data_IF_557855765263
#
_entry.id   IF_557855765263
#
_cell.length_a   1.000
_cell.length_b   1.000
_cell.length_c   1.000
_cell.angle_alpha   90.00
_cell.angle_beta   90.00
_cell.angle_gamma   90.00
#
_symmetry.space_group_name_H-M   'P 1'
#
loop_
_entity.id
_entity.type
_entity.pdbx_description
1 polymer ?
#
# COMPACT_ATOMS: atom_id res chain seq x y z
N UNK A 1 -17.34 -48.28 42.20
CA UNK A 1 -17.45 -47.19 40.83
C UNK A 1 -18.27 -46.36 41.22
N UNK A 2 -17.10 -45.04 41.28
CA UNK A 2 -17.44 -43.80 41.34
C UNK A 2 -17.66 -43.08 39.87
N UNK A 3 -18.79 -42.92 38.94
CA UNK A 3 -18.79 -41.91 38.13
C UNK A 3 -18.59 -40.25 38.59
N UNK A 4 -17.27 -39.96 38.39
CA UNK A 4 -17.14 -38.60 38.23
C UNK A 4 -17.41 -37.77 37.09
N UNK A 5 -19.19 -37.01 37.14
CA UNK A 5 -19.17 -36.32 35.75
C UNK A 5 -17.98 -34.58 36.13
N UNK A 6 -17.19 -35.01 35.15
CA UNK A 6 -16.34 -33.95 35.28
C UNK A 6 -17.08 -32.96 34.94
N UNK A 7 -17.79 -32.00 35.39
CA UNK A 7 -18.37 -30.62 35.04
C UNK A 7 -17.01 -29.76 35.27
N UNK A 8 -16.19 -29.69 34.55
CA UNK A 8 -15.18 -28.10 34.91
C UNK A 8 -16.11 -26.65 34.64
N UNK A 9 -16.75 -26.58 35.53
CA UNK A 9 -17.25 -24.90 35.81
C UNK A 9 -15.71 -24.31 36.49
N UNK A 10 -14.83 -24.23 35.52
CA UNK A 10 -13.89 -23.34 36.45
C UNK A 10 -14.46 -22.06 36.38
N UNK A 11 -14.40 -21.56 37.91
CA UNK A 11 -14.65 -20.60 38.63
C UNK A 11 -13.98 -19.70 38.48
N UNK A 12 -12.93 -19.22 37.50
CA UNK A 12 -12.14 -18.29 36.80
C UNK A 12 -11.12 -18.42 36.00
N UNK A 13 -10.52 -17.39 34.84
CA UNK A 13 -9.51 -17.76 33.95
C UNK A 13 -8.38 -16.86 33.96
N UNK A 14 -7.35 -17.21 34.45
CA UNK A 14 -6.42 -16.38 34.73
C UNK A 14 -5.33 -16.73 33.29
N UNK A 15 -4.86 -15.70 32.83
CA UNK A 15 -4.53 -14.90 31.52
C UNK A 15 -2.91 -14.60 31.87
N UNK A 16 -1.85 -14.70 31.73
CA UNK A 16 -0.49 -14.12 31.23
C UNK A 16 -0.62 -13.28 30.37
N UNK A 17 -0.62 -12.19 30.21
CA UNK A 17 -0.57 -11.04 29.71
C UNK A 17 1.00 -10.68 29.20
N UNK A 18 2.11 -11.31 29.43
CA UNK A 18 3.45 -10.89 29.63
C UNK A 18 3.92 -10.76 27.71
N UNK A 19 3.28 -11.75 27.04
CA UNK A 19 3.49 -11.44 25.22
C UNK A 19 1.61 -11.66 25.01
N UNK A 20 1.81 -11.43 23.70
CA UNK A 20 0.95 -12.15 22.62
C UNK A 20 1.28 -12.72 21.36
N UNK A 21 0.84 -13.77 20.98
CA UNK A 21 1.09 -14.75 19.62
C UNK A 21 0.02 -14.56 18.72
N UNK A 22 -0.32 -14.03 18.01
CA UNK A 22 -0.97 -14.27 16.10
C UNK A 22 -0.53 -15.43 15.36
N UNK A 23 -1.33 -15.83 14.75
CA UNK A 23 -1.11 -16.33 13.52
C UNK A 23 -1.22 -15.94 12.38
N UNK A 24 -0.23 -15.48 11.69
CA UNK A 24 -0.76 -15.25 10.14
C UNK A 24 -1.20 -16.18 9.22
N UNK A 25 -1.85 -16.28 8.24
CA UNK A 25 -1.95 -17.63 7.01
C UNK A 25 -1.40 -16.42 5.48
N UNK A 26 -0.09 -17.20 5.46
CA UNK A 26 0.74 -16.18 4.11
C UNK A 26 0.44 -17.42 2.89
N UNK A 27 0.44 -16.65 1.70
CA UNK A 27 0.01 -17.82 0.40
C UNK A 27 1.08 -18.33 0.27
N UNK A 28 0.98 -19.32 -0.57
CA UNK A 28 2.13 -19.75 -0.79
C UNK A 28 2.89 -19.50 -1.79
N UNK A 29 3.03 -18.00 -2.59
CA UNK A 29 3.62 -17.26 -3.49
C UNK A 29 4.58 -16.19 -2.88
N UNK A 30 4.04 -16.31 -1.43
CA UNK A 30 5.13 -15.21 -0.32
C UNK A 30 5.65 -16.00 0.89
N UNK A 31 5.18 -17.24 0.57
CA UNK A 31 6.06 -17.68 2.04
C UNK A 31 7.51 -17.90 2.05
N UNK A 32 8.15 -18.30 0.78
CA UNK A 32 9.51 -18.46 0.24
C UNK A 32 10.43 -17.29 1.11
N UNK A 33 9.40 -15.68 0.95
CA UNK A 33 10.33 -14.46 1.29
C UNK A 33 10.33 -14.27 3.08
N UNK A 34 9.56 -15.20 3.63
CA UNK A 34 8.92 -15.06 4.83
C UNK A 34 9.91 -15.91 5.79
N UNK A 35 10.93 -15.37 6.54
CA UNK A 35 12.06 -16.30 7.51
C UNK A 35 11.72 -15.55 9.17
N UNK A 36 12.15 -16.37 9.91
CA UNK A 36 12.11 -16.27 11.07
C UNK A 36 12.94 -14.95 12.15
N UNK A 37 12.38 -14.56 12.67
CA UNK A 37 13.52 -12.68 13.22
C UNK A 37 12.79 -11.96 12.59
N UNK A 38 12.16 -12.14 11.09
CA UNK A 38 11.16 -10.80 10.63
C UNK A 38 10.58 -10.06 11.38
N UNK A 39 10.58 -8.73 11.43
CA UNK A 39 9.84 -7.74 12.34
C UNK A 39 8.71 -7.42 11.28
N UNK A 40 7.80 -7.32 12.55
CA UNK A 40 6.30 -7.36 11.51
C UNK A 40 5.69 -6.16 12.56
N UNK A 41 5.25 -5.24 11.95
CA UNK A 41 4.10 -3.90 11.72
C UNK A 41 2.75 -4.48 12.29
N UNK A 42 2.20 -3.84 13.46
CA UNK A 42 0.87 -4.45 13.70
C UNK A 42 0.04 -3.24 13.84
N UNK A 43 -1.04 -3.12 13.22
CA UNK A 43 -1.62 -2.28 13.43
C UNK A 43 -3.08 -3.06 14.08
N UNK A 44 -3.90 -1.54 15.04
CA UNK A 44 -5.54 -2.12 15.29
C UNK A 44 -6.34 -1.18 14.93
N UNK A 45 -7.23 -1.20 14.66
CA UNK A 45 -8.57 -0.67 14.29
C UNK A 45 -9.46 -0.15 15.59
N UNK A 46 -8.84 -0.60 17.12
CA UNK A 46 -9.27 -0.50 18.16
C UNK A 46 -8.27 0.71 19.30
N UNK A 47 -7.22 1.09 17.95
CA UNK A 47 -6.16 1.80 18.37
C UNK A 47 -5.66 2.72 17.64
N UNK A 48 -6.76 3.14 16.85
CA UNK A 48 -6.24 4.40 16.26
C UNK A 48 -4.54 5.16 16.40
N UNK A 49 -3.70 5.06 15.21
CA UNK A 49 -2.28 5.93 15.47
C UNK A 49 -1.78 4.88 16.28
N UNK A 50 -1.61 3.87 16.71
CA UNK A 50 -0.53 3.14 17.39
C UNK A 50 -0.07 1.86 16.86
N UNK A 51 1.10 1.82 16.30
CA UNK A 51 1.94 0.66 15.54
C UNK A 51 2.76 -0.41 16.84
N UNK A 52 2.51 -1.52 16.67
CA UNK A 52 2.56 -2.58 17.37
C UNK A 52 3.68 -3.64 16.73
N UNK A 53 4.85 -3.63 17.45
CA UNK A 53 6.45 -4.44 16.67
C UNK A 53 6.25 -5.89 17.06
N UNK A 54 6.06 -7.33 16.21
CA UNK A 54 6.03 -8.12 16.53
C UNK A 54 6.95 -8.63 15.99
N UNK A 55 7.57 -10.08 16.03
CA UNK A 55 8.65 -10.98 15.46
C UNK A 55 8.31 -12.24 15.32
N UNK A 56 8.48 -12.57 14.02
CA UNK A 56 8.12 -14.04 13.24
C UNK A 56 8.80 -15.05 14.62
N UNK A 57 8.21 -16.01 14.67
CA UNK A 57 8.94 -16.80 15.76
C UNK A 57 8.77 -18.42 15.08
N UNK A 58 7.88 -18.50 14.10
CA UNK A 58 8.06 -19.92 13.83
C UNK A 58 7.03 -19.69 12.16
N UNK A 59 7.96 -20.78 11.41
CA UNK A 59 7.12 -20.53 10.25
C UNK A 59 6.84 -21.88 9.77
N UNK A 60 5.44 -22.59 9.44
CA UNK A 60 5.16 -23.87 9.29
C UNK A 60 5.41 -24.17 7.75
N UNK A 61 6.14 -25.14 7.74
CA UNK A 61 6.88 -26.19 6.41
C UNK A 61 5.47 -26.88 5.96
N UNK A 62 4.14 -26.45 6.87
CA UNK A 62 2.79 -27.46 6.42
C UNK A 62 1.92 -26.39 6.08
N UNK A 63 1.40 -26.16 4.85
CA UNK A 63 0.64 -25.64 4.15
C UNK A 63 -0.85 -26.14 4.64
N UNK A 64 -1.76 -25.42 4.21
CA UNK A 64 -3.21 -25.60 4.51
C UNK A 64 -3.87 -25.35 3.28
N UNK A 65 -4.42 -26.64 2.39
CA UNK A 65 -5.43 -26.00 1.49
C UNK A 65 -6.84 -25.96 1.79
N UNK A 66 -7.52 -24.54 1.14
CA UNK A 66 -8.84 -24.15 1.36
C UNK A 66 -9.42 -23.57 0.31
N UNK A 67 -10.60 -24.03 -0.24
CA UNK A 67 -10.97 -23.24 -1.47
C UNK A 67 -10.24 -23.13 -2.84
N UNK A 68 -9.44 -23.58 -2.75
CA UNK A 68 -8.21 -23.68 -3.70
C UNK A 68 -7.05 -23.13 -3.74
N UNK A 69 -6.74 -22.21 -2.57
CA UNK A 69 -5.61 -21.51 -2.26
C UNK A 69 -4.94 -22.11 -0.91
N UNK A 70 -3.73 -22.26 -1.22
CA UNK A 70 -2.89 -23.24 0.04
C UNK A 70 -2.27 -22.19 0.85
N UNK A 71 -2.20 -21.87 1.96
CA UNK A 71 -1.55 -20.99 2.94
C UNK A 71 -0.72 -21.48 3.80
N UNK A 72 0.27 -21.09 4.66
CA UNK A 72 1.26 -21.73 5.28
C UNK A 72 1.10 -20.66 7.03
N UNK A 73 0.64 -21.58 7.73
CA UNK A 73 0.64 -20.54 9.28
C UNK A 73 2.41 -20.02 9.26
N UNK A 74 2.17 -18.83 9.84
CA UNK A 74 3.43 -18.04 10.47
C UNK A 74 2.77 -17.81 11.90
N UNK A 75 3.71 -17.88 12.93
CA UNK A 75 3.35 -17.38 14.13
C UNK A 75 4.38 -16.41 14.22
N UNK A 76 3.77 -14.76 14.77
CA UNK A 76 4.36 -13.78 15.22
C UNK A 76 4.01 -13.54 16.89
N UNK A 77 4.74 -12.96 17.77
CA UNK A 77 5.19 -12.68 18.87
C UNK A 77 5.30 -11.51 18.97
N UNK A 78 4.52 -10.80 19.57
CA UNK A 78 4.40 -9.47 20.08
C UNK A 78 4.76 -9.25 22.15
N UNK A 79 5.90 -8.44 22.12
CA UNK A 79 6.28 -8.28 23.39
C UNK A 79 5.86 -7.47 24.03
N UNK A 80 5.74 -6.09 23.46
CA UNK A 80 5.14 -5.27 23.61
C UNK A 80 3.73 -5.14 23.40
N UNK A 81 2.67 -5.13 24.42
CA UNK A 81 1.19 -5.49 24.38
C UNK A 81 0.27 -4.28 24.78
N UNK A 82 0.95 -2.94 24.84
CA UNK A 82 0.26 -1.70 25.44
C UNK A 82 -1.40 -1.57 24.95
N UNK A 83 -1.93 -2.46 26.07
CA UNK A 83 -3.46 -2.38 25.65
C UNK A 83 -4.33 -3.56 24.47
N UNK A 84 -2.93 -4.16 23.96
CA UNK A 84 -3.76 -4.87 23.29
C UNK A 84 -4.43 -6.14 23.86
N UNK A 85 -5.43 -6.48 23.29
CA UNK A 85 -5.86 -7.93 24.21
C UNK A 85 -5.88 -8.92 23.02
N UNK A 86 -5.93 -10.03 23.78
CA UNK A 86 -6.82 -11.25 22.82
C UNK A 86 -8.15 -11.29 22.17
N UNK A 87 -8.10 -11.75 21.07
CA UNK A 87 -9.21 -11.42 20.38
C UNK A 87 -9.66 -9.91 19.53
N UNK A 88 -8.90 -9.24 19.64
CA UNK A 88 -8.59 -7.55 18.59
C UNK A 88 -8.51 -8.48 17.32
N UNK A 89 -9.12 -7.31 16.45
CA UNK A 89 -8.80 -7.86 15.24
C UNK A 89 -7.33 -6.40 15.07
N UNK A 90 -6.55 -7.52 13.78
CA UNK A 90 -5.26 -6.26 13.57
C UNK A 90 -4.99 -6.82 12.78
N UNK A 91 -4.47 -5.86 11.55
CA UNK A 91 -3.54 -5.61 10.68
C UNK A 91 -2.10 -6.23 10.58
N UNK A 92 -1.48 -6.65 9.63
CA UNK A 92 -0.18 -7.11 10.33
C UNK A 92 0.71 -7.01 8.77
N UNK A 93 1.77 -6.72 9.22
CA UNK A 93 2.89 -5.95 7.82
C UNK A 93 4.04 -6.90 8.12
N UNK A 94 4.57 -7.90 7.22
CA UNK A 94 5.60 -8.40 7.91
C UNK A 94 6.92 -7.87 6.72
N UNK A 95 7.79 -7.37 7.60
CA UNK A 95 8.92 -6.44 6.94
C UNK A 95 9.92 -7.04 6.62
N UNK A 96 10.37 -7.76 4.88
CA UNK A 96 10.91 -8.29 3.95
C UNK A 96 12.23 -8.06 3.99
N UNK A 97 12.49 -6.85 3.75
CA UNK A 97 13.68 -6.30 3.70
C UNK A 97 13.67 -4.87 4.33
N UNK A 98 14.70 -4.31 4.88
CA UNK A 98 14.81 -3.24 5.23
C UNK A 98 16.42 -2.74 4.92
N UNK A 99 16.33 -1.21 4.70
CA UNK A 99 17.78 -0.41 4.33
C UNK A 99 17.70 0.57 5.35
N UNK A 100 18.48 1.06 6.18
CA UNK A 100 18.55 1.96 7.13
C UNK A 100 19.64 2.79 6.33
N UNK A 101 19.97 4.08 6.59
CA UNK A 101 21.14 5.37 6.27
C UNK A 101 21.04 5.13 4.67
N UNK A 102 19.89 4.62 3.74
CA UNK A 102 20.24 4.77 2.52
C UNK A 102 19.51 6.24 1.30
N UNK A 103 20.19 6.54 0.60
CA UNK A 103 19.55 7.39 -0.35
C UNK A 103 18.38 6.68 -1.15
N UNK A 104 16.91 7.55 -1.11
CA UNK A 104 15.85 7.23 -1.22
C UNK A 104 15.34 8.15 -1.91
N UNK A 105 14.32 7.59 -3.03
CA UNK A 105 13.53 8.69 -4.10
C UNK A 105 12.39 8.04 -4.60
N UNK A 106 11.32 9.05 -4.34
CA UNK A 106 10.11 8.48 -4.62
C UNK A 106 10.42 7.70 -6.02
N UNK A 107 9.50 6.47 -5.89
CA UNK A 107 9.57 5.59 -7.11
C UNK A 107 9.13 5.92 -8.55
N UNK A 108 8.26 6.68 -8.36
CA UNK A 108 7.96 7.49 -9.91
C UNK A 108 9.11 8.30 -10.23
N UNK A 109 10.20 8.60 -9.43
CA UNK A 109 11.00 9.43 -10.01
C UNK A 109 12.19 8.80 -10.82
N UNK A 110 11.84 7.59 -10.85
CA UNK A 110 12.73 6.72 -11.98
C UNK A 110 12.01 6.04 -13.04
N UNK A 111 12.78 6.87 -14.06
CA UNK A 111 12.31 6.75 -15.48
C UNK A 111 12.92 5.19 -16.19
N UNK A 112 12.08 4.66 -17.36
CA UNK A 112 12.49 3.86 -18.16
C UNK A 112 14.37 3.65 -18.29
N UNK A 113 14.97 2.49 -18.08
CA UNK A 113 16.25 2.48 -17.97
C UNK A 113 16.97 3.16 -16.66
N UNK A 114 16.08 3.13 -15.98
CA UNK A 114 17.20 2.96 -14.68
C UNK A 114 17.91 4.64 -14.71
N UNK A 115 16.80 5.87 -15.02
CA UNK A 115 17.10 6.84 -15.33
C UNK A 115 16.68 8.13 -14.64
N UNK A 116 17.19 8.82 -13.80
CA UNK A 116 16.62 10.35 -12.75
C UNK A 116 16.81 11.11 -12.97
N UNK A 117 15.82 12.25 -13.19
CA UNK A 117 15.74 13.72 -13.83
C UNK A 117 16.08 14.67 -12.73
N UNK A 118 17.75 15.36 -12.36
CA UNK A 118 17.94 16.31 -11.60
C UNK A 118 18.15 17.52 -12.28
N UNK A 119 18.22 18.69 -11.40
CA UNK A 119 18.32 19.55 -11.80
C UNK A 119 19.81 19.99 -12.29
N UNK A 120 20.62 20.80 -13.07
CA UNK A 120 21.70 20.75 -13.64
C UNK A 120 22.34 21.13 -12.78
N UNK A 121 22.05 21.62 -11.73
CA UNK A 121 23.00 22.36 -10.60
C UNK A 121 22.97 21.90 -9.39
N UNK A 122 22.74 19.94 -9.25
CA UNK A 122 22.86 19.46 -8.34
C UNK A 122 24.29 18.55 -8.63
N UNK A 123 24.78 17.95 -7.61
CA UNK A 123 26.03 17.62 -7.32
C UNK A 123 26.36 16.55 -8.33
N UNK A 124 25.29 15.76 -8.96
CA UNK A 124 25.38 14.44 -9.75
C UNK A 124 25.08 14.84 -11.00
N UNK A 125 24.94 16.05 -11.37
CA UNK A 125 24.92 16.54 -12.86
C UNK A 125 26.35 16.08 -14.12
N UNK A 126 27.23 16.68 -12.98
CA UNK A 126 28.40 15.83 -13.92
C UNK A 126 28.93 14.57 -14.40
N UNK A 127 27.57 13.80 -14.28
CA UNK A 127 27.63 12.54 -14.90
C UNK A 127 26.45 12.31 -15.45
N UNK A 128 25.87 13.47 -16.41
CA UNK A 128 24.51 13.35 -17.31
C UNK A 128 25.09 12.70 -18.11
N UNK A 129 23.78 11.96 -18.69
CA UNK A 129 23.59 10.78 -19.58
C UNK A 129 23.31 12.09 -20.82
N UNK A 130 23.93 11.96 -22.26
CA UNK A 130 24.34 12.74 -23.72
C UNK A 130 22.75 12.46 -23.95
N UNK A 131 21.98 13.18 -23.51
CA UNK A 131 20.01 12.39 -23.19
C UNK A 131 19.73 14.08 -23.41
N UNK A 132 18.37 14.22 -24.64
CA UNK A 132 18.04 15.45 -24.42
C UNK A 132 16.74 15.53 -23.38
N UNK A 133 16.88 16.68 -22.36
CA UNK A 133 15.88 16.68 -21.12
C UNK A 133 15.74 17.72 -21.25
N UNK A 134 14.44 18.28 -20.29
CA UNK A 134 14.03 19.90 -20.10
C UNK A 134 15.02 20.52 -20.00
N UNK A 135 15.08 22.36 -20.65
CA UNK A 135 15.89 23.19 -19.90
C UNK A 135 15.88 23.52 -18.57
N UNK A 136 17.07 23.23 -17.97
CA UNK A 136 17.55 23.43 -16.87
C UNK A 136 17.67 22.11 -16.25
N UNK A 137 17.23 20.53 -16.31
CA UNK A 137 17.70 18.94 -16.36
C UNK A 137 18.45 18.06 -17.22
N UNK A 138 18.93 17.73 -16.44
CA UNK A 138 19.91 16.27 -17.12
C UNK A 138 19.11 15.21 -16.54
N UNK A 139 19.06 13.77 -17.66
CA UNK A 139 19.38 12.67 -16.76
C UNK A 139 20.01 12.34 -16.43
N UNK A 140 20.50 11.25 -15.20
CA UNK A 140 21.69 10.74 -14.80
C UNK A 140 21.07 9.35 -14.63
N UNK A 141 21.93 8.24 -15.09
CA UNK A 141 22.17 6.64 -14.62
C UNK A 141 22.41 6.47 -13.90
N UNK A 142 21.53 5.74 -13.00
CA UNK A 142 21.28 5.36 -11.49
C UNK A 142 21.24 3.78 -11.06
N UNK A 143 21.76 3.27 -10.10
CA UNK A 143 21.20 2.00 -9.82
C UNK A 143 20.51 2.32 -9.06
N UNK A 144 19.25 0.99 -8.57
CA UNK A 144 17.91 0.49 -7.68
C UNK A 144 18.65 -0.28 -6.68
N UNK A 145 18.01 -0.22 -5.47
CA UNK A 145 18.50 -1.53 -4.21
C UNK A 145 17.30 -1.59 -4.03
N UNK A 146 16.12 -1.87 -2.93
CA UNK A 146 15.18 -2.19 -2.07
C UNK A 146 13.90 -0.83 -2.93
N UNK A 147 12.74 -1.38 -2.96
CA UNK A 147 11.84 -0.46 -3.01
C UNK A 147 10.95 -0.85 -2.19
N UNK A 148 9.53 -0.19 -2.07
CA UNK A 148 8.51 0.00 -1.46
C UNK A 148 7.70 0.80 -2.84
N UNK A 149 5.78 0.68 -2.46
CA UNK A 149 5.27 1.69 -3.43
C UNK A 149 5.62 2.73 -3.39
N UNK A 150 6.00 3.40 -2.57
CA UNK A 150 6.32 5.22 -2.26
C UNK A 150 7.89 5.07 -2.82
N UNK A 151 8.78 4.61 -2.31
CA UNK A 151 10.90 4.78 -2.47
C UNK A 151 10.94 3.97 -3.06
N UNK A 152 12.18 4.14 -3.74
CA UNK A 152 13.10 3.39 -3.79
C UNK A 152 14.43 3.85 -3.75
N UNK A 153 15.14 2.66 -3.23
CA UNK A 153 16.70 3.02 -3.14
C UNK A 153 17.74 3.25 -4.38
N UNK A 154 18.34 4.26 -4.08
CA UNK A 154 19.58 4.32 -4.80
C UNK A 154 20.91 4.24 -4.27
N UNK A 155 21.10 2.90 -4.98
CA UNK A 155 22.59 2.12 -4.58
C UNK A 155 24.07 3.24 -5.15
N UNK A 156 23.57 3.98 -6.16
CA UNK A 156 24.66 4.43 -7.37
C UNK A 156 23.84 5.76 -8.17
N UNK A 157 24.73 6.43 -8.24
CA UNK A 157 24.02 7.44 -9.57
C UNK A 157 23.69 8.92 -8.98
N UNK A 158 22.99 8.53 -7.61
CA UNK A 158 22.75 10.18 -7.15
C UNK A 158 24.09 10.25 -5.91
N UNK A 159 23.86 11.95 -4.93
CA UNK A 159 24.39 12.32 -3.69
C UNK A 159 23.09 12.74 -3.16
N UNK A 160 23.46 12.69 -2.19
CA UNK A 160 22.69 13.31 -1.11
C UNK A 160 22.93 15.39 -1.30
N UNK A 161 21.46 15.69 -1.60
CA UNK A 161 21.84 17.27 -1.54
C UNK A 161 21.53 17.48 -3.32
N UNK A 162 21.20 16.25 -3.97
CA UNK A 162 20.77 16.36 -5.37
C UNK A 162 18.99 16.37 -5.79
N UNK A 163 18.72 17.67 -6.76
CA UNK A 163 17.21 17.47 -6.53
C UNK A 163 16.66 17.02 -8.23
N UNK A 164 15.81 15.69 -7.70
CA UNK A 164 15.20 15.09 -8.31
C UNK A 164 13.61 15.47 -8.81
N UNK A 165 13.73 15.63 -10.34
CA UNK A 165 11.97 16.19 -10.93
C UNK A 165 11.49 15.17 -11.07
N UNK A 166 9.93 15.28 -10.90
CA UNK A 166 9.44 13.56 -11.73
C UNK A 166 7.82 14.07 -12.00
N UNK A 167 7.26 13.91 -12.95
CA UNK A 167 5.58 14.07 -12.64
C UNK A 167 4.83 13.21 -12.04
N UNK A 168 4.57 14.62 -11.35
CA UNK A 168 3.43 13.85 -10.48
C UNK A 168 1.91 13.81 -10.65
N UNK A 169 1.43 12.93 -11.31
CA UNK A 169 0.45 12.81 -11.94
C UNK A 169 -0.73 13.84 -11.18
N UNK A 170 -1.17 14.84 -11.68
CA UNK A 170 -2.12 15.82 -11.26
C UNK A 170 -3.44 14.88 -10.58
N UNK A 171 -3.72 14.98 -9.27
CA UNK A 171 -4.98 14.56 -9.00
C UNK A 171 -6.15 15.33 -9.54
N UNK A 172 -6.70 15.18 -10.44
CA UNK A 172 -7.70 16.01 -11.36
C UNK A 172 -9.05 16.20 -9.80
N UNK A 173 -8.43 17.23 -9.33
CA UNK A 173 -9.85 17.63 -8.62
C UNK A 173 -10.46 18.38 -9.48
N UNK A 174 -11.62 18.38 -9.71
CA UNK A 174 -12.22 19.26 -10.48
C UNK A 174 -12.73 20.03 -9.94
N UNK A 175 -11.81 21.53 -10.02
CA UNK A 175 -12.58 22.96 -10.04
C UNK A 175 -12.86 23.12 -11.19
N UNK A 176 -14.51 22.98 -11.34
CA UNK A 176 -15.58 23.73 -11.82
C UNK A 176 -15.12 25.29 -11.39
N UNK A 177 -14.51 25.95 -11.55
CA UNK A 177 -14.42 27.14 -12.08
C UNK A 177 -15.73 27.28 -12.56
N UNK A 178 -16.68 28.26 -11.87
CA UNK A 178 -18.51 28.52 -12.05
C UNK A 178 -17.82 29.77 -12.84
N UNK A 179 -17.46 29.89 -14.02
CA UNK A 179 -17.24 30.99 -14.74
C UNK A 179 -18.47 31.50 -15.03
N UNK A 180 -18.86 32.69 -14.41
CA UNK A 180 -20.34 33.57 -14.37
C UNK A 180 -20.50 33.73 -15.74
N UNK A 181 -21.89 33.66 -15.71
CA UNK A 181 -22.58 33.92 -17.09
C UNK A 181 -22.80 35.80 -17.44
N UNK A 182 -22.49 35.79 -18.33
CA UNK A 182 -22.90 37.85 -18.40
C UNK A 182 -24.64 37.38 -18.54
N UNK A 183 -25.45 38.06 -18.04
CA UNK A 183 -26.34 38.56 -18.44
C UNK A 183 -26.61 39.25 -19.91
N UNK A 184 -27.73 39.46 -20.34
CA UNK A 184 -28.10 39.82 -21.44
C UNK A 184 -28.98 38.96 -22.76
N UNK A 185 -29.78 39.89 -22.19
CA UNK A 185 -31.08 40.09 -23.14
C UNK A 185 -31.43 39.73 -24.47
N UNK A 186 -32.98 39.64 -24.23
CA UNK A 186 -34.21 39.76 -25.67
C UNK A 186 -34.24 38.73 -26.79
N UNK A 187 -35.33 38.27 -26.34
CA UNK A 187 -35.86 38.03 -28.29
C UNK A 187 -36.37 37.00 -28.59
N UNK A 188 -37.94 36.66 -28.53
CA UNK A 188 -38.61 35.88 -29.58
C UNK A 188 -39.05 34.40 -29.36
N UNK A 189 -39.94 34.04 -29.31
CA UNK A 189 -40.65 33.17 -29.41
C UNK A 189 -41.07 33.37 -31.39
N UNK A 190 -40.93 31.89 -31.78
CA UNK A 190 -42.60 31.38 -32.69
C UNK A 190 -42.92 30.19 -32.11
N UNK A 191 -44.24 30.34 -31.67
CA UNK A 191 -44.25 28.59 -31.89
C UNK A 191 -45.13 28.03 -32.95
N UNK A 192 -45.22 26.45 -33.42
CA UNK A 192 -46.01 26.07 -34.04
C UNK A 192 -45.26 24.01 -33.88
N UNK A 193 -45.71 23.15 -33.50
CA UNK A 193 -47.18 22.79 -33.95
C UNK A 193 -46.78 21.47 -34.61
N UNK A 194 -47.20 20.42 -34.09
CA UNK A 194 -47.78 19.55 -34.72
C UNK A 194 -46.76 18.01 -34.58
N UNK A 195 -47.45 16.84 -34.24
CA UNK A 195 -47.88 15.36 -34.82
C UNK A 195 -46.96 14.62 -34.46
N UNK A 196 -48.45 13.79 -33.70
CA UNK A 196 -47.92 11.79 -33.85
C UNK A 196 -48.68 11.58 -34.94
N UNK A 197 -47.80 10.31 -35.33
CA UNK A 197 -48.68 8.90 -34.72
C UNK A 197 -48.12 7.89 -34.13
N UNK A 198 -49.28 7.45 -33.47
CA UNK A 198 -49.16 5.89 -32.88
C UNK A 198 -48.73 4.48 -33.80
N UNK A 199 -48.20 3.56 -33.35
CA UNK A 199 -48.41 2.85 -34.09
C UNK A 199 -47.29 1.31 -33.15
N UNK A 200 -48.03 0.11 -32.42
CA UNK A 200 -47.35 -0.73 -31.73
C UNK A 200 -48.61 -1.40 -33.14
N UNK A 201 -48.06 -3.13 -32.89
CA UNK A 201 -47.30 -3.81 -32.37
C UNK A 201 -47.13 -5.29 -32.93
N UNK A 202 -45.96 -6.63 -32.13
CA UNK A 202 -46.09 -7.27 -32.61
C UNK A 202 -45.05 -8.22 -32.55
N UNK A 203 -43.94 -8.99 -31.77
CA UNK A 203 -44.65 -10.53 -32.07
C UNK A 203 -43.69 -11.64 -32.04
N UNK A 204 -43.35 -12.20 -31.21
CA UNK A 204 -42.82 -13.01 -31.55
C UNK A 204 -41.72 -13.65 -31.97
N UNK A 205 -41.05 -14.44 -31.47
CA UNK A 205 -40.24 -16.09 -30.87
C UNK A 205 -39.34 -16.15 -29.81
#
# INVERSE_FOLDING_TARGET
VGTGSNSSNALCTIYDLSYLQMTLNIDELDIDNVEVGQVVNITSDAKEGQTFTGVVTKVSVVGTTSGGTTTYPVTVRIDDTDGLRPGMNVDAEIVLSSADDVLAIPSMAVNRGNTVLITSDSPSAVNALDQEAPDGYVYVQVETGISDDSYIEITSGLQEGDTVAYLRAASSGSDMMMGGMPSGGGGGMPSGGGGMPSGGPGGGF
#
